data_IF_175843816710
#
_entry.id   IF_175843816710
#
_cell.length_a   1.000
_cell.length_b   1.000
_cell.length_c   1.000
_cell.angle_alpha   90.00
_cell.angle_beta   90.00
_cell.angle_gamma   90.00
#
_symmetry.space_group_name_H-M   'P 1'
#
loop_
_entity.id
_entity.type
_entity.pdbx_description
1 polymer ?
#
# COMPACT_ATOMS: atom_id res chain seq x y z
N UNK A 1 14.85 -4.76 -17.11
CA UNK A 1 14.78 -5.91 -15.96
C UNK A 1 14.04 -5.35 -14.50
N UNK A 2 12.65 -5.81 -14.32
CA UNK A 2 11.71 -5.35 -13.47
C UNK A 2 12.19 -5.48 -11.72
N UNK A 3 12.71 -4.86 -11.39
CA UNK A 3 13.19 -4.24 -9.74
C UNK A 3 12.44 -4.64 -8.77
N UNK A 4 12.15 -5.45 -7.74
CA UNK A 4 12.03 -5.65 -6.43
C UNK A 4 11.52 -4.37 -5.87
N UNK A 5 12.26 -3.52 -5.76
CA UNK A 5 11.67 -2.21 -5.26
C UNK A 5 10.84 -1.11 -5.99
N UNK A 6 10.30 -1.52 -7.52
CA UNK A 6 9.87 -1.38 -8.06
C UNK A 6 8.29 -1.80 -7.88
N UNK A 7 7.95 -3.30 -7.35
CA UNK A 7 6.85 -3.47 -6.76
C UNK A 7 5.55 -2.67 -5.69
N UNK A 8 4.82 -2.60 -5.81
CA UNK A 8 3.86 -2.20 -4.67
C UNK A 8 3.61 -3.69 -3.71
N UNK A 9 4.31 -3.23 -2.68
CA UNK A 9 3.76 -4.05 -1.34
C UNK A 9 2.41 -4.28 -0.38
N UNK A 10 1.58 -2.80 -0.80
CA UNK A 10 1.11 -2.14 0.49
C UNK A 10 0.68 -1.93 1.21
N UNK A 11 2.86 -1.14 1.53
CA UNK A 11 3.08 -0.19 2.61
C UNK A 11 2.54 1.24 2.76
N UNK A 12 2.44 1.46 3.53
CA UNK A 12 1.65 3.27 3.91
C UNK A 12 2.72 4.07 2.89
N UNK A 13 4.20 3.96 3.08
CA UNK A 13 5.26 4.76 2.58
C UNK A 13 4.98 4.58 0.95
N UNK A 14 4.25 3.86 0.39
CA UNK A 14 4.41 3.33 -1.03
C UNK A 14 3.23 4.44 -1.61
N UNK A 15 3.66 4.96 -2.79
CA UNK A 15 1.89 5.23 -3.57
C UNK A 15 1.64 4.17 -4.58
N UNK A 16 0.68 3.64 -4.34
CA UNK A 16 0.06 2.68 -5.53
C UNK A 16 0.65 2.97 -7.17
N UNK A 17 -0.03 4.61 -6.75
CA UNK A 17 -0.32 5.23 -8.60
C UNK A 17 1.00 5.29 -8.81
N UNK A 18 2.14 5.52 -8.06
CA UNK A 18 3.46 5.52 -8.56
C UNK A 18 4.39 4.24 -9.08
N UNK A 19 4.03 3.19 -8.35
CA UNK A 19 3.78 1.72 -8.65
C UNK A 19 3.81 1.26 -9.83
N UNK A 20 1.92 1.87 -10.30
CA UNK A 20 1.26 1.41 -11.39
C UNK A 20 1.97 2.02 -12.64
N UNK A 21 2.18 3.46 -12.29
CA UNK A 21 3.11 4.33 -13.52
C UNK A 21 4.38 3.37 -13.87
N UNK A 22 5.17 2.69 -13.29
CA UNK A 22 6.43 2.11 -14.05
C UNK A 22 5.54 0.58 -14.40
N UNK A 23 4.55 0.12 -13.72
CA UNK A 23 3.92 -1.36 -14.27
C UNK A 23 3.50 -0.80 -15.71
N UNK A 24 3.04 0.16 -16.21
CA UNK A 24 2.50 0.40 -17.29
C UNK A 24 3.45 0.90 -18.41
N UNK A 25 4.90 1.37 -17.78
CA UNK A 25 6.14 2.01 -18.65
C UNK A 25 7.07 0.48 -19.22
N UNK A 26 7.09 -0.67 -17.94
CA UNK A 26 7.20 -1.57 -18.18
C UNK A 26 6.72 -2.93 -19.17
N UNK A 27 5.51 -2.78 -19.10
CA UNK A 27 4.37 -3.40 -20.04
C UNK A 27 4.21 -3.07 -21.48
N UNK A 28 4.27 -1.85 -21.22
CA UNK A 28 4.52 -1.00 -22.87
C UNK A 28 5.99 -1.21 -23.24
N UNK A 29 6.80 -0.98 -22.54
CA UNK A 29 8.33 -1.23 -23.18
C UNK A 29 8.73 -2.90 -23.52
N UNK A 30 7.87 -3.48 -23.18
CA UNK A 30 7.47 -5.76 -23.22
C UNK A 30 6.35 -5.51 -24.22
N UNK A 31 6.18 -4.65 -25.02
CA UNK A 31 4.75 -4.87 -25.93
C UNK A 31 3.46 -5.94 -25.40
N UNK A 32 3.44 -5.51 -23.79
CA UNK A 32 2.16 -6.13 -23.23
C UNK A 32 0.63 -5.66 -23.89
N UNK A 33 0.34 -6.82 -24.73
CA UNK A 33 -0.77 -5.86 -25.34
C UNK A 33 -2.27 -5.77 -23.66
N UNK A 34 -2.96 -5.04 -24.09
CA UNK A 34 -3.45 -3.99 -23.14
C UNK A 34 -4.72 -5.31 -22.67
N UNK A 35 -5.09 -6.03 -23.14
CA UNK A 35 -5.79 -7.55 -22.53
C UNK A 35 -5.25 -8.44 -21.75
N UNK A 36 -3.89 -8.30 -22.04
CA UNK A 36 -3.52 -8.90 -20.84
C UNK A 36 -2.50 -8.76 -19.87
N UNK A 37 -2.74 -7.32 -19.39
CA UNK A 37 -2.61 -6.19 -18.17
C UNK A 37 -3.09 -6.69 -17.29
N UNK A 38 -4.47 -7.22 -17.25
CA UNK A 38 -4.96 -7.69 -15.88
C UNK A 38 -4.69 -9.09 -15.36
N UNK A 39 -3.62 -9.85 -16.73
CA UNK A 39 -3.04 -11.45 -15.86
C UNK A 39 -2.09 -10.91 -15.89
N UNK A 40 -1.39 -9.67 -15.79
CA UNK A 40 -0.05 -9.34 -15.57
C UNK A 40 0.27 -8.54 -14.42
N UNK A 41 -1.10 -8.02 -13.93
CA UNK A 41 -0.93 -7.26 -12.45
C UNK A 41 -0.39 -7.74 -11.45
N UNK A 42 -0.44 -9.00 -11.08
CA UNK A 42 0.05 -10.09 -10.03
C UNK A 42 1.98 -9.59 -10.33
N UNK A 43 2.49 -9.32 -11.55
CA UNK A 43 3.61 -9.48 -11.43
C UNK A 43 4.38 -7.32 -10.81
N UNK A 44 3.29 -6.62 -10.70
CA UNK A 44 3.63 -5.33 -9.60
C UNK A 44 3.26 -5.49 -8.53
N UNK A 45 2.56 -6.35 -8.05
CA UNK A 45 2.61 -7.03 -6.48
C UNK A 45 3.63 -7.39 -5.85
N UNK A 46 4.00 -7.16 -4.43
CA UNK A 46 4.73 -8.47 -3.58
C UNK A 46 3.97 -8.24 -2.44
N UNK A 47 4.47 -9.09 -1.40
CA UNK A 47 4.24 -8.87 0.39
C UNK A 47 2.15 -8.78 0.55
N UNK A 48 2.13 -8.12 1.22
CA UNK A 48 0.86 -8.45 1.67
C UNK A 48 -0.24 -8.02 0.81
N UNK A 49 0.40 -7.10 -0.84
CA UNK A 49 -0.49 -6.31 -1.44
C UNK A 49 -0.75 -7.60 -2.51
N UNK A 50 0.61 -9.02 -2.75
CA UNK A 50 0.40 -9.99 -3.56
C UNK A 50 -0.22 -11.03 -3.14
N UNK A 51 -0.60 -10.95 -1.56
CA UNK A 51 -1.42 -12.20 -1.03
C UNK A 51 -2.99 -11.57 -0.79
N UNK A 52 -2.86 -10.35 -0.62
CA UNK A 52 -4.49 -10.25 -1.21
C UNK A 52 -4.62 -10.22 -2.08
N UNK A 53 -4.25 -10.12 -3.49
CA UNK A 53 -4.41 -9.96 -4.78
C UNK A 53 -4.86 -11.39 -5.14
N UNK A 54 -4.11 -12.83 -4.89
CA UNK A 54 -4.46 -13.87 -4.84
C UNK A 54 -5.84 -14.48 -4.04
N UNK A 55 -6.21 -13.80 -3.01
CA UNK A 55 -7.35 -14.27 -1.49
C UNK A 55 -8.41 -13.69 -1.99
N UNK A 56 -8.35 -12.26 -2.62
CA UNK A 56 -9.30 -11.79 -2.89
C UNK A 56 -10.15 -10.78 -4.88
N UNK A 57 -8.89 -11.25 -5.27
CA UNK A 57 -9.32 -10.49 -7.15
C UNK A 57 -8.90 -11.81 -7.73
N UNK A 58 -8.88 -13.02 -7.30
CA UNK A 58 -8.43 -14.55 -8.32
C UNK A 58 -9.54 -14.81 -8.57
N UNK A 59 -9.98 -15.14 -9.71
CA UNK A 59 -11.15 -16.51 -10.53
C UNK A 59 -12.32 -15.31 -11.16
N UNK A 60 -12.05 -14.21 -10.78
CA UNK A 60 -13.11 -13.00 -11.39
C UNK A 60 -12.69 -12.40 -12.95
N UNK A 61 -13.67 -12.25 -13.70
CA UNK A 61 -12.79 -11.72 -15.32
C UNK A 61 -12.92 -9.99 -14.61
N UNK A 62 -11.72 -9.88 -13.61
CA UNK A 62 -12.15 -8.34 -13.63
C UNK A 62 -11.14 -7.64 -14.62
N UNK A 63 -11.53 -6.63 -15.07
CA UNK A 63 -11.15 -5.51 -15.97
C UNK A 63 -9.68 -4.93 -14.85
N UNK A 64 -8.31 -4.13 -15.53
CA UNK A 64 -7.76 -3.66 -14.75
C UNK A 64 -7.68 -2.87 -13.55
N UNK A 65 -9.13 -1.97 -14.09
CA UNK A 65 -9.63 -1.03 -13.56
C UNK A 65 -10.32 -1.24 -12.29
N UNK A 66 -11.07 -2.46 -11.95
CA UNK A 66 -11.28 -3.20 -11.20
C UNK A 66 -10.38 -3.34 -10.48
N UNK A 67 -9.08 -3.97 -10.92
CA UNK A 67 -8.18 -4.82 -9.67
C UNK A 67 -7.44 -3.52 -9.04
N UNK A 68 -7.57 -2.51 -9.55
CA UNK A 68 -6.86 -1.14 -9.70
C UNK A 68 -7.93 -0.82 -8.30
N UNK A 69 -9.07 -0.58 -8.33
CA UNK A 69 -9.71 0.12 -7.19
C UNK A 69 -10.04 -0.44 -6.12
N UNK A 70 -10.01 -2.20 -6.40
CA UNK A 70 -9.95 -3.03 -5.28
C UNK A 70 -8.43 -2.85 -4.43
N UNK A 71 -7.52 -2.81 -5.15
CA UNK A 71 -6.11 -2.31 -4.30
C UNK A 71 -6.00 -0.97 -3.72
N UNK A 72 -6.34 -0.09 -4.35
CA UNK A 72 -6.39 1.35 -3.89
C UNK A 72 -7.38 1.33 -2.68
N UNK A 73 -8.23 0.64 -3.14
CA UNK A 73 -9.73 0.79 -1.55
C UNK A 73 -9.21 -0.27 -0.20
N UNK A 74 -8.31 -1.30 -0.37
CA UNK A 74 -8.15 -1.95 0.84
C UNK A 74 -6.70 -1.31 1.68
N UNK A 75 -5.62 -0.66 0.45
CA UNK A 75 -4.35 -0.38 1.13
C UNK A 75 -3.90 0.92 1.15
N UNK A 76 -5.08 1.79 0.26
CA UNK A 76 -5.20 3.75 0.84
C UNK A 76 -6.45 3.85 1.03
N UNK A 77 -7.62 3.14 0.98
CA UNK A 77 -8.77 3.51 1.61
C UNK A 77 -8.61 3.98 2.65
N UNK A 78 -9.56 5.58 2.64
CA UNK A 78 -9.68 6.11 4.13
C UNK A 78 -10.09 5.49 5.80
N UNK A 79 -10.49 4.30 5.45
CA UNK A 79 -10.38 3.34 6.82
C UNK A 79 -9.51 2.68 6.71
N UNK A 80 -8.70 2.02 6.07
CA UNK A 80 -7.36 1.94 6.26
C UNK A 80 -6.44 2.53 6.65
N UNK A 81 -6.60 3.80 5.99
CA UNK A 81 -5.41 5.20 6.73
C UNK A 81 -5.63 5.48 8.14
N UNK A 82 -6.82 4.88 8.40
CA UNK A 82 -8.01 5.69 9.97
C UNK A 82 -7.41 4.49 10.75
N UNK A 83 -7.43 3.60 10.15
CA UNK A 83 -6.95 2.37 11.30
C UNK A 83 -5.50 2.27 11.22
N UNK A 84 -4.57 2.59 10.23
CA UNK A 84 -3.62 2.53 10.61
C UNK A 84 -2.69 3.77 11.78
N UNK A 85 -3.20 5.43 11.62
CA UNK A 85 -2.66 6.26 12.07
C UNK A 85 -3.21 6.04 13.53
N UNK A 86 -4.57 5.35 13.70
CA UNK A 86 -4.54 4.93 15.38
C UNK A 86 -3.69 3.95 15.83
N UNK A 87 -3.22 2.68 14.92
CA UNK A 87 -2.05 1.95 15.41
C UNK A 87 -0.70 3.05 15.15
N UNK A 88 -0.58 3.10 14.41
CA UNK A 88 0.78 4.25 14.76
C UNK A 88 0.62 5.66 15.90
N UNK A 89 -0.37 5.88 16.05
CA UNK A 89 -0.18 6.68 16.95
C UNK A 89 -0.18 6.12 18.98
N UNK A 90 -0.73 4.78 18.71
CA UNK A 90 -0.39 4.00 19.77
C UNK A 90 0.81 3.69 20.22
N UNK A 91 1.51 3.08 18.76
CA UNK A 91 3.03 2.76 19.35
C UNK A 91 3.77 4.22 19.60
N UNK A 92 3.48 5.14 18.68
CA UNK A 92 4.16 6.94 19.44
C UNK A 92 3.78 7.12 20.56
N UNK A 93 2.76 6.80 21.02
CA UNK A 93 2.21 7.49 22.55
C UNK A 93 2.82 6.28 23.39
N UNK A 94 2.92 5.28 23.15
CA UNK A 94 3.10 4.11 24.03
C UNK A 94 5.26 3.94 24.22
N UNK A 95 5.57 4.41 23.54
CA UNK A 95 7.56 4.66 23.41
C UNK A 95 7.49 6.05 23.47
N UNK A 96 6.67 7.22 23.93
CA UNK A 96 6.71 8.25 24.04
C UNK A 96 6.66 7.94 25.47
N UNK A 97 5.75 7.30 25.86
CA UNK A 97 5.56 6.93 27.55
C UNK A 97 6.99 5.98 28.50
N UNK A 98 7.39 5.35 27.53
CA UNK A 98 8.69 4.54 27.78
C UNK A 98 9.91 5.11 27.91
N UNK A 99 9.97 6.28 26.83
CA UNK A 99 10.82 7.10 26.85
C UNK A 99 11.61 8.37 27.97
N UNK A 100 9.65 8.76 28.47
CA UNK A 100 10.26 9.83 29.62
C UNK A 100 9.06 9.46 30.73
N UNK A 101 9.64 8.29 31.19
CA UNK A 101 9.38 8.20 33.09
C UNK A 101 8.63 8.83 34.02
N UNK A 102 9.58 9.98 33.95
CA UNK A 102 9.63 11.51 34.84
C UNK A 102 9.69 12.44 34.50
N UNK A 103 8.47 13.03 33.07
CA UNK A 103 8.02 14.22 33.41
C UNK A 103 6.67 14.03 33.30
N UNK A 104 6.26 14.91 34.46
CA UNK A 104 4.81 15.18 35.13
C UNK A 104 3.94 15.56 34.03
N UNK A 105 2.71 15.55 34.10
CA UNK A 105 1.23 15.55 33.31
C UNK A 105 0.83 16.91 32.67
N UNK A 106 2.01 17.75 32.19
CA UNK A 106 1.52 19.29 32.30
C UNK A 106 1.83 19.76 31.14
N UNK A 107 2.60 19.40 30.08
CA UNK A 107 3.21 20.08 28.79
C UNK A 107 3.35 19.81 27.98
N UNK A 108 2.88 18.66 27.49
CA UNK A 108 3.20 18.14 26.00
C UNK A 108 2.35 18.41 24.61
N UNK A 109 1.31 19.35 25.20
CA UNK A 109 0.10 20.68 24.29
C UNK A 109 0.94 21.91 23.72
N UNK A 110 1.73 22.13 24.29
CA UNK A 110 1.84 23.71 24.04
C UNK A 110 3.06 23.40 22.78
N UNK A 111 3.50 22.35 22.06
CA UNK A 111 4.68 22.52 21.11
C UNK A 111 4.48 21.87 19.82
N UNK A 112 3.04 22.15 19.58
CA UNK A 112 2.20 21.46 18.07
C UNK A 112 1.84 22.76 17.38
#
# INVERSE_FOLDING_TARGET
MYSEENKYSGLPTESFTYKFSIFIDVASKSEIPQDALPTAFSIMLKGMALEYYYSCCQGSTLTISHLIRRIQEHFEGEEHRRNMLREWNKVNVHDMFHKNPSREKGLVFNEM
#
